data_IF_512527949568
#
_entry.id   IF_512527949568
#
_cell.length_a   1.000
_cell.length_b   1.000
_cell.length_c   1.000
_cell.angle_alpha   90.00
_cell.angle_beta   90.00
_cell.angle_gamma   90.00
#
_symmetry.space_group_name_H-M   'P 1'
#
loop_
_entity.id
_entity.type
_entity.pdbx_description
1 polymer ?
#
# COMPACT_ATOMS: atom_id res chain seq x y z
N UNK A 1 -7.13 -1.22 -17.62
CA UNK A 1 -7.08 -1.33 -16.36
C UNK A 1 -5.60 -1.38 -15.71
N UNK A 2 -4.33 -0.68 -16.64
CA UNK A 2 -2.94 -0.17 -16.59
C UNK A 2 -3.07 1.07 -15.86
N UNK A 3 -4.26 1.93 -15.63
CA UNK A 3 -4.71 2.93 -14.71
C UNK A 3 -4.97 2.07 -13.40
N UNK A 4 -5.02 1.61 -12.94
CA UNK A 4 -5.24 1.13 -11.03
C UNK A 4 -4.14 0.12 -11.58
N UNK A 5 -3.19 -0.45 -11.89
CA UNK A 5 -1.94 -1.48 -11.41
C UNK A 5 -0.95 -0.07 -11.37
N UNK A 6 -0.79 0.88 -12.24
CA UNK A 6 -0.20 2.07 -11.89
C UNK A 6 -0.17 2.40 -10.85
N UNK A 7 -1.21 2.73 -10.67
CA UNK A 7 -1.65 3.74 -9.44
C UNK A 7 -1.55 2.70 -8.29
N UNK A 8 -1.62 1.13 -7.67
CA UNK A 8 -0.57 0.55 -7.29
C UNK A 8 0.42 0.98 -6.74
N UNK A 9 1.67 0.64 -7.94
CA UNK A 9 2.87 0.68 -8.08
C UNK A 9 3.10 2.14 -7.30
N UNK A 10 2.65 3.16 -7.64
CA UNK A 10 2.52 4.74 -7.40
C UNK A 10 3.08 4.82 -5.71
N UNK A 11 1.58 4.01 -5.31
CA UNK A 11 1.47 3.71 -3.48
C UNK A 11 2.93 2.94 -3.11
N UNK A 12 3.22 1.89 -3.44
CA UNK A 12 4.25 0.74 -3.31
C UNK A 12 5.47 1.87 -2.94
N UNK A 13 5.86 2.74 -4.37
CA UNK A 13 7.17 3.78 -4.91
C UNK A 13 7.06 4.48 -3.77
N UNK A 14 5.99 4.92 -3.47
CA UNK A 14 5.85 6.64 -2.56
C UNK A 14 6.46 5.66 -0.80
N UNK A 15 5.44 4.44 -1.21
CA UNK A 15 6.06 3.84 0.47
C UNK A 15 7.41 3.58 0.86
N UNK A 16 7.64 3.42 -0.19
CA UNK A 16 9.23 2.84 -0.33
C UNK A 16 10.36 4.18 -0.13
N UNK A 17 10.06 5.10 -0.40
CA UNK A 17 10.46 6.88 -0.79
C UNK A 17 10.35 6.99 1.10
N UNK A 18 9.45 7.12 1.38
CA UNK A 18 8.94 7.62 2.84
C UNK A 18 9.36 6.77 3.92
N UNK A 19 9.91 5.24 4.12
CA UNK A 19 10.67 4.21 4.27
C UNK A 19 12.53 4.68 4.45
N UNK A 20 12.42 4.71 3.34
CA UNK A 20 13.71 5.37 2.96
C UNK A 20 14.45 6.70 4.17
N UNK A 21 13.49 7.65 3.69
CA UNK A 21 13.41 8.75 4.35
C UNK A 21 13.80 8.68 6.16
N UNK A 22 13.04 8.00 6.55
CA UNK A 22 12.61 7.27 7.95
C UNK A 22 14.28 7.04 8.21
N UNK A 23 14.11 5.77 7.61
CA UNK A 23 15.72 5.03 8.04
C UNK A 23 16.99 6.28 7.87
N UNK A 24 17.01 7.15 6.69
CA UNK A 24 18.11 7.78 6.63
C UNK A 24 18.16 8.96 7.45
N UNK A 25 16.83 9.35 8.25
CA UNK A 25 16.95 10.22 9.09
C UNK A 25 17.33 9.79 10.32
N UNK A 26 16.78 8.47 10.41
CA UNK A 26 17.33 7.83 11.86
C UNK A 26 18.83 7.27 11.88
N UNK A 27 19.53 7.12 11.09
CA UNK A 27 20.78 6.71 10.70
C UNK A 27 21.52 8.45 11.06
N UNK A 28 20.85 9.15 10.39
CA UNK A 28 21.76 10.60 11.04
C UNK A 28 21.71 11.23 12.02
N UNK A 29 20.84 10.67 12.82
CA UNK A 29 20.18 11.72 14.27
C UNK A 29 20.38 10.85 15.29
N UNK A 30 20.81 9.28 14.89
CA UNK A 30 20.34 8.79 16.41
C UNK A 30 21.48 7.74 16.78
N UNK A 31 23.23 7.71 16.89
CA UNK A 31 23.83 7.42 17.64
C UNK A 31 23.68 8.04 19.05
N UNK A 32 23.37 9.29 18.89
CA UNK A 32 23.24 10.12 20.83
C UNK A 32 21.68 9.55 21.45
N UNK A 33 20.68 8.89 20.41
CA UNK A 33 18.90 9.15 20.83
C UNK A 33 18.44 7.72 21.12
N UNK A 34 18.89 6.65 20.72
CA UNK A 34 18.41 5.35 20.99
C UNK A 34 18.32 4.73 22.17
N UNK A 35 19.75 5.00 22.90
CA UNK A 35 19.97 4.07 24.14
C UNK A 35 18.75 4.16 24.96
N UNK A 36 17.62 5.27 25.35
CA UNK A 36 16.99 5.65 26.47
C UNK A 36 15.69 4.80 26.48
N UNK A 37 14.90 4.62 25.11
CA UNK A 37 13.56 4.40 25.30
C UNK A 37 12.89 3.56 24.49
N UNK A 38 13.51 2.92 24.02
CA UNK A 38 12.94 1.64 22.98
C UNK A 38 12.13 0.33 23.68
N UNK A 39 12.23 -0.25 24.39
CA UNK A 39 10.98 -1.17 25.37
C UNK A 39 9.87 -0.83 25.16
N UNK A 40 9.21 0.40 25.25
CA UNK A 40 7.53 0.60 25.53
C UNK A 40 7.52 1.17 24.84
N UNK A 41 7.74 2.06 23.79
CA UNK A 41 7.60 2.52 22.27
C UNK A 41 7.33 1.51 21.30
N UNK A 42 8.54 0.65 21.01
CA UNK A 42 8.25 -0.19 19.72
C UNK A 42 7.27 -1.02 20.50
N UNK A 43 6.63 -1.63 21.52
CA UNK A 43 5.48 -2.45 21.70
C UNK A 43 4.36 -1.47 21.71
N UNK A 44 4.25 -0.87 20.99
CA UNK A 44 2.83 0.23 20.80
C UNK A 44 3.03 0.31 18.82
N UNK A 45 4.23 0.38 18.75
CA UNK A 45 4.36 1.02 17.28
C UNK A 45 3.81 -0.92 16.42
N UNK A 46 4.58 -1.67 17.08
CA UNK A 46 4.41 -3.53 16.65
C UNK A 46 2.95 -3.42 16.48
N UNK A 47 1.88 -3.61 17.64
CA UNK A 47 0.31 -3.72 17.78
C UNK A 47 -0.38 -2.71 16.38
N UNK A 48 -0.21 -1.56 16.13
CA UNK A 48 -0.80 -0.86 15.51
C UNK A 48 -0.10 -1.46 14.25
N UNK A 49 0.89 -2.10 13.64
CA UNK A 49 1.61 -2.34 12.70
C UNK A 49 0.48 -3.88 12.25
N UNK A 50 0.67 -4.56 13.25
CA UNK A 50 -0.46 -5.65 13.51
C UNK A 50 -1.75 -5.59 12.92
N UNK A 51 -2.50 -4.43 14.04
CA UNK A 51 -3.75 -4.29 13.37
C UNK A 51 -4.14 -3.50 12.22
N UNK A 52 -2.66 -2.54 11.41
CA UNK A 52 -3.57 -2.08 10.68
C UNK A 52 -3.53 -3.50 9.41
N UNK A 53 -2.36 -4.29 9.72
CA UNK A 53 -2.21 -5.68 8.61
C UNK A 53 -3.80 -5.98 8.45
N UNK A 54 -3.88 -6.15 9.76
CA UNK A 54 -5.60 -7.36 9.85
C UNK A 54 -6.43 -6.65 9.13
N UNK A 55 -7.00 -5.46 9.18
CA UNK A 55 -7.83 -4.21 8.76
C UNK A 55 -7.77 -4.22 7.21
N UNK A 56 -6.19 -4.05 6.78
CA UNK A 56 -6.34 -4.12 5.09
C UNK A 56 -6.43 -5.87 5.00
N UNK A 57 -6.31 -6.76 5.55
CA UNK A 57 -6.55 -8.22 4.99
C UNK A 57 -8.29 -8.37 5.34
N UNK A 58 -8.66 -8.05 6.33
CA UNK A 58 -10.56 -7.78 6.52
C UNK A 58 -11.19 -7.14 5.19
N UNK A 59 -10.57 -5.99 4.70
CA UNK A 59 -11.02 -5.10 3.73
C UNK A 59 -10.52 -5.73 2.32
N UNK A 60 -9.52 -6.18 2.26
CA UNK A 60 -9.45 -7.33 1.05
C UNK A 60 -10.48 -8.52 1.03
N UNK A 61 -10.64 -9.20 2.18
CA UNK A 61 -11.66 -10.10 1.87
C UNK A 61 -12.91 -9.95 1.97
N UNK A 62 -13.31 -8.93 2.54
CA UNK A 62 -14.58 -8.29 2.08
C UNK A 62 -14.43 -7.52 0.45
N UNK A 63 -13.76 -7.26 -0.38
CA UNK A 63 -13.97 -6.90 -1.54
C UNK A 63 -12.97 -7.99 -2.76
N UNK A 64 -12.71 -9.27 -2.04
CA UNK A 64 -12.36 -10.53 -2.96
C UNK A 64 -13.48 -11.37 -3.55
N UNK A 65 -14.62 -10.95 -3.12
CA UNK A 65 -15.70 -11.46 -3.90
C UNK A 65 -16.09 -10.87 -5.61
N UNK A 66 -15.79 -9.17 -5.92
CA UNK A 66 -16.03 -8.85 -6.12
C UNK A 66 -15.11 -8.34 -7.22
N UNK A 67 -13.61 -8.84 -7.09
CA UNK A 67 -12.50 -8.34 -7.79
C UNK A 67 -12.30 -10.35 -7.96
N UNK A 68 -12.61 -11.15 -7.35
CA UNK A 68 -12.25 -12.65 -7.98
C UNK A 68 -13.46 -13.49 -8.87
N UNK A 69 -14.60 -12.62 -8.90
CA UNK A 69 -15.71 -12.37 -10.21
C UNK A 69 -15.24 -11.40 -11.38
N UNK A 70 -14.77 -10.66 -11.01
CA UNK A 70 -13.95 -9.82 -12.28
C UNK A 70 -12.94 -10.45 -12.93
N UNK A 71 -11.84 -11.26 -12.12
CA UNK A 71 -10.81 -12.06 -12.48
C UNK A 71 -11.20 -12.98 -13.00
N UNK A 72 -12.18 -13.86 -12.53
CA UNK A 72 -12.64 -15.12 -13.39
C UNK A 72 -13.13 -14.69 -14.40
N UNK A 73 -13.93 -13.77 -14.64
CA UNK A 73 -15.32 -13.47 -15.78
C UNK A 73 -13.93 -12.92 -17.00
N UNK A 74 -12.30 -12.70 -16.50
CA UNK A 74 -11.80 -12.22 -17.55
C UNK A 74 -11.48 -10.54 -18.05
N UNK A 75 -12.88 -9.93 -17.65
CA UNK A 75 -13.34 -8.71 -17.69
C UNK A 75 -12.72 -7.96 -17.13
N UNK A 76 -11.49 -7.99 -17.99
CA UNK A 76 -10.86 -6.38 -18.19
C UNK A 76 -9.86 -6.67 -19.30
N UNK A 77 -9.62 -6.85 -20.55
CA UNK A 77 -8.47 -6.30 -21.62
C UNK A 77 -8.85 -5.59 -22.68
N UNK A 78 -10.39 -5.47 -22.55
CA UNK A 78 -11.02 -4.91 -23.46
C UNK A 78 -12.01 -3.77 -22.72
N UNK A 79 -12.72 -2.22 -23.19
CA UNK A 79 -11.63 -1.56 -23.74
C UNK A 79 -12.71 0.07 -23.37
N UNK A 80 -12.18 1.33 -23.20
CA UNK A 80 -13.42 2.35 -23.57
C UNK A 80 -12.66 3.31 -24.70
N UNK A 81 -12.33 2.77 -25.64
CA UNK A 81 -12.80 3.67 -26.90
C UNK A 81 -13.44 3.92 -27.23
N UNK A 82 -14.78 4.77 -26.49
CA UNK A 82 -15.99 5.85 -26.83
C UNK A 82 -15.33 6.44 -28.00
N UNK A 83 -15.04 6.26 -29.22
CA UNK A 83 -15.52 6.75 -30.39
C UNK A 83 -16.57 7.36 -30.65
N UNK A 84 -17.33 8.33 -29.99
CA UNK A 84 -18.05 9.29 -30.83
C UNK A 84 -17.17 10.03 -31.21
N UNK A 85 -16.81 9.81 -32.66
CA UNK A 85 -17.11 10.85 -33.51
C UNK A 85 -16.48 10.55 -35.04
N UNK A 86 -17.47 10.43 -35.50
CA UNK A 86 -17.49 10.58 -37.23
C UNK A 86 -18.55 9.97 -37.90
N UNK A 87 -19.85 10.22 -38.50
CA UNK A 87 -20.50 10.74 -39.46
C UNK A 87 -21.61 11.49 -39.61
#
# INVERSE_FOLDING_TARGET
MFKRLLWLGVGVAVGVVVVRKLTRTAHAFTPAGIAGNLGQSAGGLLDSVRSFVEDVREGAAEREAEIADAIAHGLLITDPEMESEEY
#
